data_IF_967435934613
#
_entry.id   IF_967435934613
#
_cell.length_a   1.000
_cell.length_b   1.000
_cell.length_c   1.000
_cell.angle_alpha   90.00
_cell.angle_beta   90.00
_cell.angle_gamma   90.00
#
_symmetry.space_group_name_H-M   'P 1'
#
loop_
_entity.id
_entity.type
_entity.pdbx_description
1 polymer ?
#
# COMPACT_ATOMS: atom_id res chain seq x y z
N UNK A 1 -9.15 2.97 23.04
CA UNK A 1 -9.82 1.45 23.87
C UNK A 1 -11.31 1.81 23.09
N UNK A 2 -11.61 1.51 22.20
CA UNK A 2 -13.37 0.96 22.08
C UNK A 2 -13.75 -0.14 23.51
N UNK A 3 -13.79 0.57 24.22
CA UNK A 3 -14.33 -0.19 25.61
C UNK A 3 -16.10 0.19 25.61
N UNK A 4 -16.87 -1.25 25.50
CA UNK A 4 -18.37 -0.93 25.64
C UNK A 4 -18.62 0.26 26.77
N UNK A 5 -19.07 1.13 25.44
CA UNK A 5 -20.29 2.19 25.89
C UNK A 5 -21.64 1.38 26.18
N UNK A 6 -21.62 0.30 27.25
CA UNK A 6 -22.91 0.31 28.11
C UNK A 6 -23.33 1.16 29.02
N UNK A 7 -24.36 2.19 28.55
CA UNK A 7 -24.82 2.42 29.61
C UNK A 7 -24.69 2.96 30.91
N UNK A 8 -24.01 3.93 31.64
CA UNK A 8 -24.25 5.17 32.49
C UNK A 8 -23.47 6.00 32.43
N UNK A 9 -24.31 7.50 32.76
CA UNK A 9 -23.99 8.82 32.96
C UNK A 9 -24.37 9.95 32.08
N UNK A 10 -24.86 10.90 32.47
CA UNK A 10 -24.98 11.83 31.34
C UNK A 10 -23.68 12.99 31.26
N UNK A 11 -22.89 12.26 30.94
CA UNK A 11 -21.80 13.37 30.62
C UNK A 11 -21.67 13.51 29.21
N UNK A 12 -21.63 15.40 28.99
CA UNK A 12 -21.38 15.53 27.60
C UNK A 12 -20.72 14.62 25.98
N UNK A 13 -21.89 14.29 25.12
CA UNK A 13 -21.02 13.87 24.02
C UNK A 13 -19.50 13.96 23.67
N UNK A 14 -18.39 13.28 23.84
CA UNK A 14 -16.93 13.43 24.22
C UNK A 14 -17.01 14.13 22.42
N UNK A 15 -16.14 14.85 22.53
CA UNK A 15 -15.83 16.01 21.77
C UNK A 15 -14.61 16.11 20.58
N UNK A 16 -13.91 14.71 21.35
CA UNK A 16 -13.22 14.07 20.38
C UNK A 16 -12.68 12.20 20.99
N UNK A 17 -12.33 11.58 19.80
CA UNK A 17 -12.00 10.28 19.76
C UNK A 17 -10.98 10.26 18.87
N UNK A 18 -9.90 8.89 19.81
CA UNK A 18 -8.82 8.56 19.68
C UNK A 18 -8.53 6.93 18.47
N UNK A 19 -8.58 7.16 17.47
CA UNK A 19 -9.15 5.89 16.77
C UNK A 19 -7.61 5.39 16.09
N UNK A 20 -7.40 4.28 16.72
CA UNK A 20 -5.92 3.65 16.43
C UNK A 20 -6.50 2.22 15.16
N UNK A 21 -5.90 2.19 14.13
CA UNK A 21 -5.81 1.43 13.18
C UNK A 21 -4.50 1.40 12.68
N UNK A 22 -3.32 1.14 13.96
CA UNK A 22 -1.90 0.37 13.59
C UNK A 22 -1.86 -0.73 13.68
N UNK A 23 -1.26 -1.16 12.92
CA UNK A 23 -1.22 -2.79 12.83
C UNK A 23 -0.53 -2.92 14.29
N UNK A 24 -1.53 -4.11 14.98
CA UNK A 24 -1.10 -4.50 16.52
C UNK A 24 -1.54 -5.73 16.48
N UNK A 25 -1.21 -6.62 17.26
CA UNK A 25 -2.12 -7.84 17.80
C UNK A 25 -3.11 -7.80 17.87
N UNK A 26 -3.77 -6.87 18.73
CA UNK A 26 -4.97 -6.92 19.42
C UNK A 26 -6.38 -6.48 18.43
N UNK A 27 -7.40 -6.92 18.30
CA UNK A 27 -8.26 -7.14 17.51
C UNK A 27 -9.77 -5.85 17.87
N UNK A 28 -9.39 -5.38 18.74
CA UNK A 28 -10.31 -3.84 19.22
C UNK A 28 -10.82 -2.73 18.92
N UNK A 29 -9.92 -2.70 17.43
CA UNK A 29 -9.90 -1.67 16.90
C UNK A 29 -10.70 -2.09 15.57
N UNK A 30 -10.86 -3.09 15.61
CA UNK A 30 -11.59 -3.79 13.98
C UNK A 30 -13.04 -3.16 14.12
N UNK A 31 -13.76 -3.01 15.31
CA UNK A 31 -14.86 -2.59 15.68
C UNK A 31 -15.22 -1.42 14.91
N UNK A 32 -14.10 -0.19 14.57
CA UNK A 32 -14.23 0.84 13.46
C UNK A 32 -15.41 0.45 12.03
N UNK A 33 -14.90 -0.64 11.97
CA UNK A 33 -15.77 -0.76 10.38
C UNK A 33 -17.07 -1.53 10.84
N UNK A 34 -17.71 -1.61 12.02
CA UNK A 34 -18.91 -1.80 11.88
C UNK A 34 -19.72 -0.97 11.66
N UNK A 35 -21.27 -1.03 11.05
CA UNK A 35 -21.94 0.42 10.61
C UNK A 35 -22.43 0.56 11.56
N UNK A 36 -22.80 -0.08 12.81
CA UNK A 36 -23.39 0.26 14.41
C UNK A 36 -22.49 1.29 14.66
N UNK A 37 -21.02 0.99 14.86
CA UNK A 37 -20.01 1.32 15.43
C UNK A 37 -19.77 3.07 14.40
N UNK A 38 -20.39 3.12 13.48
CA UNK A 38 -20.39 4.40 12.44
C UNK A 38 -21.12 5.11 12.93
N UNK A 39 -22.54 4.94 13.47
CA UNK A 39 -23.48 5.91 13.39
C UNK A 39 -23.07 6.60 15.11
N UNK A 40 -22.34 6.38 15.66
CA UNK A 40 -21.41 6.59 17.60
C UNK A 40 -20.33 7.66 16.22
N UNK A 41 -19.59 7.04 15.78
CA UNK A 41 -18.40 7.97 15.51
C UNK A 41 -18.90 9.34 14.47
N UNK A 42 -20.07 9.43 13.81
CA UNK A 42 -20.73 10.17 13.04
C UNK A 42 -20.99 11.92 14.05
N UNK A 43 -21.02 11.52 15.20
CA UNK A 43 -21.81 12.06 16.70
C UNK A 43 -20.45 13.30 16.95
N UNK A 44 -19.12 12.35 16.98
CA UNK A 44 -17.87 12.89 17.50
C UNK A 44 -17.42 14.10 16.37
N UNK A 45 -17.28 15.12 16.89
CA UNK A 45 -16.47 16.32 16.16
C UNK A 45 -15.44 16.26 15.98
N UNK A 46 -14.21 15.62 16.29
CA UNK A 46 -12.96 15.50 16.32
C UNK A 46 -12.28 13.73 16.54
N UNK A 47 -12.27 13.59 14.94
CA UNK A 47 -11.47 12.00 15.17
C UNK A 47 -9.90 12.17 15.19
N UNK A 48 -9.08 11.76 16.03
CA UNK A 48 -7.66 11.81 16.00
C UNK A 48 -7.45 10.31 15.30
N UNK A 49 -7.05 10.22 14.35
CA UNK A 49 -6.84 8.75 13.31
C UNK A 49 -5.05 8.46 13.53
N UNK A 50 -4.75 6.98 13.99
CA UNK A 50 -3.57 7.18 13.69
C UNK A 50 -3.29 5.21 12.67
N UNK A 51 -2.16 5.53 11.77
CA UNK A 51 -2.29 4.37 11.17
C UNK A 51 -1.52 4.04 10.43
N UNK A 52 -1.01 2.86 10.36
CA UNK A 52 0.12 2.64 9.18
C UNK A 52 -0.68 1.56 8.62
N UNK A 53 -1.92 1.13 8.02
CA UNK A 53 -2.43 0.28 7.06
C UNK A 53 -3.64 0.94 5.94
N UNK A 54 -3.39 -0.03 4.80
CA UNK A 54 -4.90 0.36 4.06
C UNK A 54 -5.66 -0.15 4.08
N UNK A 55 -6.31 0.58 4.91
CA UNK A 55 -8.03 -0.06 5.38
C UNK A 55 -8.73 0.49 4.50
N UNK A 56 -8.44 0.47 3.19
CA UNK A 56 -9.95 1.01 2.23
C UNK A 56 -10.42 -0.13 1.75
N UNK A 57 -9.95 -1.43 1.71
CA UNK A 57 -11.26 -2.51 1.29
C UNK A 57 -11.93 -2.60 2.42
N UNK A 58 -11.57 -2.63 3.79
CA UNK A 58 -12.65 -2.67 4.86
C UNK A 58 -13.89 -1.71 4.70
N UNK A 59 -13.77 -0.51 4.23
CA UNK A 59 -14.90 0.44 4.04
C UNK A 59 -15.50 0.18 3.08
N UNK A 60 -15.27 -1.17 2.03
CA UNK A 60 -16.14 -1.29 0.97
C UNK A 60 -16.76 -2.57 1.27
N UNK A 61 -16.61 -2.64 2.68
CA UNK A 61 -17.48 -3.75 3.09
C UNK A 61 -18.14 -3.37 4.26
N UNK A 62 -18.40 -2.06 4.79
CA UNK A 62 -19.28 -1.73 5.40
C UNK A 62 -20.46 -1.28 4.18
N UNK A 63 -21.85 -1.89 4.57
CA UNK A 63 -23.10 -1.54 4.52
C UNK A 63 -23.39 -0.24 3.47
N UNK A 64 -23.44 0.60 4.72
CA UNK A 64 -23.56 1.83 4.91
C UNK A 64 -22.80 2.79 3.68
N UNK A 65 -21.39 2.65 3.75
CA UNK A 65 -20.67 3.53 2.59
C UNK A 65 -20.48 2.70 1.34
N UNK A 66 -21.00 1.37 1.12
CA UNK A 66 -20.82 0.71 -0.12
C UNK A 66 -21.32 1.25 -1.10
N UNK A 67 -22.81 1.81 -0.90
CA UNK A 67 -23.37 2.19 -1.76
C UNK A 67 -22.91 3.82 -2.53
N UNK A 68 -22.22 4.76 -1.85
CA UNK A 68 -21.69 5.96 -2.17
C UNK A 68 -20.28 5.45 -2.72
N UNK A 69 -19.10 4.64 -1.95
CA UNK A 69 -17.91 4.29 -2.68
C UNK A 69 -18.08 3.44 -3.92
N UNK A 70 -19.17 2.49 -3.98
CA UNK A 70 -19.23 1.95 -5.47
C UNK A 70 -19.56 3.09 -6.68
N UNK A 71 -20.27 4.02 -6.21
CA UNK A 71 -20.57 4.95 -7.31
C UNK A 71 -19.22 5.64 -7.47
N UNK A 72 -18.09 6.34 -6.30
CA UNK A 72 -16.81 6.99 -6.57
C UNK A 72 -16.12 6.22 -7.06
N UNK A 73 -16.35 4.68 -7.33
CA UNK A 73 -15.06 4.16 -7.71
C UNK A 73 -16.21 2.92 -8.01
N UNK A 74 -16.14 3.06 -9.92
CA UNK A 74 -16.74 1.78 -10.70
C UNK A 74 -15.86 0.95 -10.68
N UNK A 75 -14.43 1.12 -10.99
CA UNK A 75 -13.52 0.57 -11.22
C UNK A 75 -12.83 0.52 -9.62
N UNK A 76 -13.02 -0.71 -9.21
CA UNK A 76 -13.02 -0.70 -7.46
C UNK A 76 -11.32 -0.48 -7.37
N UNK A 77 -10.23 -1.35 -7.99
CA UNK A 77 -8.97 -1.26 -8.17
C UNK A 77 -8.37 0.18 -8.08
N UNK A 78 -9.15 1.10 -8.61
CA UNK A 78 -8.68 2.45 -8.98
C UNK A 78 -8.35 3.50 -8.15
N UNK A 79 -9.34 2.82 -6.71
CA UNK A 79 -8.99 4.18 -5.39
C UNK A 79 -7.83 4.65 -5.14
N UNK A 80 -6.48 4.13 -5.14
CA UNK A 80 -5.60 4.49 -5.43
C UNK A 80 -4.79 5.20 -6.61
N UNK A 81 -5.24 4.94 -7.76
CA UNK A 81 -4.90 5.62 -8.44
C UNK A 81 -5.59 7.17 -8.72
N UNK A 82 -6.67 7.32 -8.52
CA UNK A 82 -7.26 8.54 -8.14
C UNK A 82 -7.04 9.19 -7.16
N UNK A 83 -7.06 8.93 -5.95
CA UNK A 83 -7.06 9.59 -5.21
C UNK A 83 -6.02 9.72 -4.64
N UNK A 84 -4.54 8.67 -5.22
CA UNK A 84 -2.94 9.31 -5.10
C UNK A 84 -2.98 10.69 -5.76
N UNK A 85 -3.38 10.70 -7.18
CA UNK A 85 -3.10 11.78 -8.26
C UNK A 85 -3.45 12.66 -7.46
N UNK A 86 -5.09 13.32 -6.99
CA UNK A 86 -5.61 13.96 -6.37
C UNK A 86 -4.60 14.59 -4.87
N UNK A 87 -4.61 13.33 -3.90
CA UNK A 87 -3.59 13.75 -2.97
C UNK A 87 -2.00 14.50 -2.88
N UNK A 88 -1.45 13.54 -3.77
CA UNK A 88 -0.24 13.60 -3.21
C UNK A 88 0.97 13.66 -4.70
N UNK A 89 0.95 15.50 -4.71
CA UNK A 89 1.94 16.18 -5.71
C UNK A 89 3.38 16.35 -5.20
N UNK A 90 4.18 15.94 -6.18
CA UNK A 90 5.49 16.10 -5.76
C UNK A 90 5.69 17.66 -5.65
N UNK A 91 6.50 17.98 -4.64
CA UNK A 91 7.48 19.36 -4.39
C UNK A 91 8.51 19.68 -5.63
N UNK A 92 8.48 21.32 -5.61
CA UNK A 92 9.68 20.89 -6.81
C UNK A 92 11.10 20.37 -6.50
N UNK A 93 11.20 20.33 -5.05
CA UNK A 93 12.78 19.34 -5.15
C UNK A 93 12.60 17.82 -5.31
N UNK A 94 11.69 17.30 -5.14
CA UNK A 94 11.37 16.14 -5.82
C UNK A 94 10.94 16.29 -7.40
N UNK A 95 10.51 16.68 -7.62
CA UNK A 95 9.75 16.62 -9.10
C UNK A 95 10.95 17.10 -10.10
N UNK A 96 12.20 17.68 -9.54
CA UNK A 96 13.59 18.29 -10.05
C UNK A 96 13.72 16.66 -10.03
N UNK A 97 14.27 16.35 -9.06
CA UNK A 97 15.14 14.97 -8.77
C UNK A 97 14.13 13.75 -10.31
N UNK A 98 12.82 13.68 -10.28
CA UNK A 98 12.16 13.35 -11.22
C UNK A 98 12.57 13.44 -12.58
N UNK A 99 12.30 14.36 -13.03
CA UNK A 99 12.17 14.89 -14.21
C UNK A 99 13.86 14.86 -14.81
N UNK A 100 15.35 15.23 -13.85
CA UNK A 100 16.07 14.74 -14.46
C UNK A 100 15.85 13.19 -14.19
N UNK A 101 16.13 12.17 -13.40
CA UNK A 101 16.66 11.27 -13.77
C UNK A 101 16.00 10.54 -15.23
N UNK A 102 14.73 10.49 -15.37
CA UNK A 102 13.91 10.48 -16.42
C UNK A 102 14.66 11.05 -17.71
N UNK A 103 14.73 12.02 -17.82
CA UNK A 103 15.11 12.69 -18.86
C UNK A 103 16.82 11.83 -19.81
N UNK A 104 17.70 12.19 -17.99
CA UNK A 104 18.93 11.70 -18.35
C UNK A 104 19.02 10.02 -18.95
N UNK A 105 17.90 9.32 -18.41
CA UNK A 105 18.09 7.74 -18.29
C UNK A 105 16.97 6.82 -19.05
N UNK A 106 15.75 7.49 -18.98
CA UNK A 106 14.57 6.66 -19.03
C UNK A 106 13.89 7.14 -20.39
N UNK A 107 13.63 8.72 -20.66
CA UNK A 107 13.28 8.61 -21.71
C UNK A 107 13.23 8.76 -23.18
N UNK A 108 14.40 7.85 -23.49
CA UNK A 108 14.93 7.80 -25.15
C UNK A 108 14.50 5.69 -24.74
N UNK A 109 13.96 5.15 -24.28
CA UNK A 109 13.54 4.20 -24.31
C UNK A 109 12.45 3.84 -24.69
N UNK A 110 12.05 2.51 -25.59
CA UNK A 110 10.85 2.54 -26.32
C UNK A 110 10.17 1.70 -25.41
N UNK A 111 10.34 0.68 -24.19
CA UNK A 111 9.61 0.24 -23.60
C UNK A 111 10.58 0.72 -21.73
N UNK A 112 10.13 0.87 -21.04
CA UNK A 112 10.43 1.15 -19.04
C UNK A 112 9.78 -0.07 -18.11
N UNK A 113 10.90 -0.45 -17.51
CA UNK A 113 10.62 -1.50 -16.86
C UNK A 113 11.25 -1.42 -15.70
N UNK A 114 9.75 -1.26 -14.28
CA UNK A 114 10.07 -0.78 -13.25
C UNK A 114 10.38 -2.24 -12.38
N UNK A 115 11.81 -2.26 -12.02
CA UNK A 115 11.63 -3.22 -11.00
C UNK A 115 12.29 -2.57 -9.39
N UNK A 116 11.28 -3.24 -8.53
CA UNK A 116 11.19 -2.83 -6.93
C UNK A 116 11.51 -4.34 -6.43
N UNK A 117 12.48 -3.47 -6.08
CA UNK A 117 13.19 -4.58 -5.21
C UNK A 117 13.34 -4.28 -3.18
N UNK A 118 12.47 -4.98 -2.34
CA UNK A 118 12.66 -4.99 -0.85
C UNK A 118 12.99 -6.59 -0.38
N UNK A 119 13.96 -6.66 0.54
CA UNK A 119 14.55 -7.66 0.87
C UNK A 119 13.93 -7.63 2.37
N UNK A 120 13.23 -8.18 2.83
CA UNK A 120 12.70 -8.46 4.68
C UNK A 120 13.53 -9.62 5.05
N UNK A 121 14.07 -8.89 5.63
CA UNK A 121 15.63 -10.45 6.47
C UNK A 121 14.49 -10.60 7.65
N UNK A 122 14.55 -12.44 7.58
CA UNK A 122 14.17 -13.31 8.54
C UNK A 122 15.52 -13.73 8.74
N UNK A 123 15.22 -14.17 10.46
CA UNK A 123 16.34 -15.41 10.81
C UNK A 123 15.95 -16.70 10.07
N UNK A 124 14.58 -16.84 10.02
CA UNK A 124 14.33 -18.51 9.19
C UNK A 124 14.54 -18.89 7.79
N UNK A 125 15.41 -17.57 7.02
CA UNK A 125 15.20 -18.13 5.75
C UNK A 125 16.27 -17.56 4.79
N UNK A 126 17.74 -17.61 5.31
CA UNK A 126 18.87 -17.36 4.41
C UNK A 126 19.23 -17.91 3.45
N UNK A 127 18.02 -18.90 2.50
CA UNK A 127 18.83 -19.23 1.10
C UNK A 127 18.49 -18.32 0.05
N UNK A 128 17.41 -17.08 0.29
CA UNK A 128 16.83 -16.51 -0.79
C UNK A 128 17.62 -15.26 -1.06
N UNK A 129 17.69 -14.81 0.47
CA UNK A 129 18.93 -13.72 0.83
C UNK A 129 20.10 -13.82 0.15
N UNK A 130 20.49 -14.90 0.41
CA UNK A 130 21.93 -15.46 -0.44
C UNK A 130 21.88 -15.07 -2.13
N UNK A 131 20.59 -15.80 -2.89
CA UNK A 131 20.77 -15.81 -4.09
C UNK A 131 20.45 -14.36 -4.67
N UNK A 132 19.53 -13.66 -3.93
CA UNK A 132 19.18 -11.87 -4.08
C UNK A 132 20.61 -11.47 -4.32
N UNK A 133 20.77 -11.47 -2.90
CA UNK A 133 22.54 -10.64 -3.07
C UNK A 133 23.36 -11.14 -4.01
N UNK A 134 23.58 -12.44 -4.08
CA UNK A 134 24.40 -12.95 -5.07
C UNK A 134 23.91 -12.16 -6.47
N UNK A 135 23.15 -11.79 -7.01
CA UNK A 135 22.42 -11.69 -8.33
C UNK A 135 22.95 -10.68 -8.21
N UNK A 136 22.31 -9.42 -6.91
CA UNK A 136 22.57 -7.81 -6.79
C UNK A 136 24.03 -7.68 -7.20
N UNK A 137 25.10 -8.58 -6.35
CA UNK A 137 26.59 -8.37 -6.50
C UNK A 137 26.89 -8.66 -7.42
N UNK A 138 26.52 -9.75 -8.32
CA UNK A 138 26.83 -10.26 -9.72
C UNK A 138 26.41 -9.19 -10.57
N UNK A 139 25.30 -8.36 -10.86
CA UNK A 139 24.48 -7.09 -11.60
C UNK A 139 25.88 -5.97 -11.22
N UNK A 140 25.75 -5.48 -9.96
CA UNK A 140 26.53 -4.44 -9.53
C UNK A 140 27.82 -4.60 -10.21
N UNK A 141 28.86 -5.79 -9.69
CA UNK A 141 29.57 -6.19 -10.00
C UNK A 141 30.22 -5.52 -11.63
N UNK A 142 29.63 -6.65 -12.38
CA UNK A 142 29.08 -6.12 -14.04
C UNK A 142 28.64 -5.44 -14.73
N UNK A 143 28.80 -4.04 -13.33
CA UNK A 143 28.29 -2.80 -13.65
C UNK A 143 26.54 -2.74 -14.76
N UNK A 144 25.88 -3.91 -14.98
CA UNK A 144 24.62 -3.89 -15.82
C UNK A 144 23.54 -2.59 -14.84
N UNK A 145 23.93 -2.92 -13.19
CA UNK A 145 23.12 -1.78 -12.90
C UNK A 145 23.89 -0.95 -11.82
N UNK A 146 23.62 0.85 -11.77
CA UNK A 146 24.41 1.46 -10.98
C UNK A 146 24.50 0.88 -9.07
N UNK A 147 25.51 1.50 -8.55
CA UNK A 147 25.66 1.04 -7.06
C UNK A 147 24.83 2.22 -6.62
N UNK A 148 23.90 1.51 -6.10
CA UNK A 148 23.09 2.19 -5.29
C UNK A 148 23.40 2.89 -3.75
N UNK A 149 23.75 4.07 -3.54
CA UNK A 149 24.57 5.22 -2.75
C UNK A 149 22.93 5.79 -1.29
N UNK A 150 23.45 4.25 -0.07
CA UNK A 150 22.63 5.03 0.70
C UNK A 150 23.05 5.82 1.71
N UNK A 151 24.06 6.75 1.56
CA UNK A 151 23.97 7.54 2.58
C UNK A 151 23.58 9.14 2.45
N UNK A 152 22.39 9.65 2.92
CA UNK A 152 21.99 11.09 2.96
C UNK A 152 20.94 11.25 4.28
N UNK A 153 21.14 12.12 5.14
CA UNK A 153 20.41 13.10 6.11
C UNK A 153 19.05 12.36 5.94
N UNK A 154 17.94 12.24 6.94
CA UNK A 154 16.40 11.57 6.91
C UNK A 154 16.05 12.89 6.29
N UNK A 155 15.85 13.54 5.77
CA UNK A 155 15.02 14.66 5.06
C UNK A 155 15.45 14.25 3.93
N UNK A 156 16.76 13.93 3.29
CA UNK A 156 16.63 13.82 1.73
C UNK A 156 16.59 12.10 1.34
N UNK A 157 16.18 11.58 2.90
CA UNK A 157 15.89 9.76 2.77
C UNK A 157 15.00 9.69 1.80
N UNK A 158 13.75 11.01 2.47
CA UNK A 158 12.79 10.38 1.95
C UNK A 158 12.01 11.11 0.62
N UNK A 159 12.56 12.21 0.02
CA UNK A 159 13.00 13.02 -1.04
C UNK A 159 13.01 12.11 -2.21
N UNK A 160 14.14 11.42 -1.95
CA UNK A 160 15.04 10.43 -2.58
C UNK A 160 14.05 9.06 -2.97
N UNK A 161 13.20 8.84 -1.89
CA UNK A 161 12.26 7.44 -1.73
C UNK A 161 10.73 7.86 -2.33
N UNK A 162 10.64 8.94 -2.23
CA UNK A 162 9.26 9.54 -2.93
C UNK A 162 9.70 10.31 -4.46
N UNK A 163 10.85 9.98 -4.90
CA UNK A 163 11.04 10.33 -6.06
C UNK A 163 11.48 9.07 -6.68
N UNK A 164 11.97 7.91 -6.22
CA UNK A 164 11.95 6.60 -6.66
C UNK A 164 10.64 5.95 -6.97
N UNK A 165 9.29 5.78 -5.99
CA UNK A 165 7.88 5.41 -6.32
C UNK A 165 7.62 6.64 -7.41
N UNK A 166 7.96 7.57 -7.46
CA UNK A 166 7.28 8.37 -8.94
C UNK A 166 7.70 7.87 -10.13
N UNK A 167 9.38 7.49 -10.34
CA UNK A 167 9.90 7.26 -11.23
C UNK A 167 9.41 5.81 -11.76
N UNK A 168 9.25 4.74 -10.84
CA UNK A 168 9.07 3.28 -10.51
C UNK A 168 7.09 3.64 -11.64
N UNK A 169 6.60 4.66 -11.07
CA UNK A 169 5.15 4.68 -11.61
C UNK A 169 4.76 5.31 -13.07
N UNK A 170 6.22 5.49 -13.58
CA UNK A 170 6.04 5.81 -14.77
C UNK A 170 6.95 4.85 -15.76
N UNK A 171 6.92 3.88 -15.28
CA UNK A 171 7.41 2.65 -16.24
C UNK A 171 5.95 2.20 -16.96
N UNK A 172 6.01 1.27 -17.97
CA UNK A 172 5.79 0.50 -18.92
C UNK A 172 4.96 -0.40 -18.33
N UNK A 173 5.89 -1.48 -17.69
CA UNK A 173 5.33 -2.93 -16.67
C UNK A 173 6.76 -2.49 -15.37
N UNK A 174 5.93 -3.32 -14.05
CA UNK A 174 6.14 -3.23 -13.02
C UNK A 174 6.57 -4.60 -12.70
N UNK A 175 7.33 -4.69 -11.90
CA UNK A 175 8.18 -5.96 -10.63
C UNK A 175 7.59 -5.53 -9.70
N UNK A 176 7.38 -5.49 -8.37
CA UNK A 176 7.25 -5.24 -7.17
C UNK A 176 7.74 -6.80 -6.25
N UNK A 177 8.41 -6.01 -5.23
CA UNK A 177 8.70 -7.37 -3.74
C UNK A 177 6.82 -7.37 -3.47
N UNK A 178 7.10 -9.03 -2.84
CA UNK A 178 5.99 -9.41 -1.41
C UNK A 178 6.07 -7.98 -0.27
N UNK A 179 4.94 -7.89 -0.01
CA UNK A 179 4.62 -7.03 1.22
C UNK A 179 5.65 -5.40 1.53
N UNK A 180 5.77 -5.21 -0.10
CA UNK A 180 6.56 -3.95 0.06
C UNK A 180 5.18 -3.18 -0.31
N UNK A 181 4.92 -1.70 0.75
CA UNK A 181 3.78 -0.83 0.40
C UNK A 181 5.01 0.19 -0.47
N UNK A 182 5.61 0.23 -0.67
CA UNK A 182 6.66 1.06 -1.72
C UNK A 182 6.46 0.83 -3.03
N UNK A 183 5.96 -0.60 -3.10
CA UNK A 183 5.90 -1.31 -4.40
C UNK A 183 4.28 -0.69 -4.92
N UNK A 184 3.41 -1.00 -3.50
CA UNK A 184 1.97 -1.02 -3.76
C UNK A 184 1.57 0.59 -3.81
N UNK A 185 2.39 2.04 -3.39
CA UNK A 185 2.19 3.18 -3.93
C UNK A 185 2.41 3.15 -5.46
N UNK A 186 3.60 2.39 -5.74
CA UNK A 186 4.74 2.66 -6.79
C UNK A 186 3.26 1.96 -8.70
N UNK A 187 2.74 1.10 -8.23
CA UNK A 187 1.69 0.37 -9.14
C UNK A 187 0.30 1.10 -8.92
N UNK A 188 0.10 1.53 -7.74
CA UNK A 188 -1.68 2.33 -7.28
C UNK A 188 -1.17 3.53 -8.38
N UNK A 189 -0.08 4.48 -8.19
CA UNK A 189 0.51 5.46 -8.87
C UNK A 189 0.10 5.26 -10.44
N UNK A 190 0.89 4.39 -11.21
CA UNK A 190 1.24 4.01 -12.36
C UNK A 190 -0.59 3.24 -13.19
N UNK A 191 -0.76 3.16 -11.88
CA UNK A 191 -2.54 1.93 -12.83
C UNK A 191 -2.17 1.15 -13.45
N UNK A 192 -0.74 0.19 -12.37
CA UNK A 192 -0.76 -1.02 -13.09
C UNK A 192 -0.86 -2.18 -12.37
N UNK A 193 -1.00 -3.48 -12.91
CA UNK A 193 -1.16 -4.66 -12.14
C UNK A 193 0.33 -5.02 -12.04
N UNK A 194 1.16 -5.40 -11.29
CA UNK A 194 2.41 -6.01 -11.09
C UNK A 194 2.87 -7.45 -11.06
N UNK A 195 4.17 -7.69 -11.49
CA UNK A 195 4.44 -8.80 -11.37
C UNK A 195 4.95 -9.04 -9.85
N UNK A 196 4.24 -9.64 -8.75
CA UNK A 196 4.58 -9.87 -8.06
C UNK A 196 5.69 -11.14 -7.61
N UNK A 197 7.24 -10.21 -6.91
CA UNK A 197 8.26 -11.61 -6.50
C UNK A 197 7.66 -11.28 -5.17
N UNK A 198 7.73 -13.15 -5.38
CA UNK A 198 7.31 -13.74 -3.94
C UNK A 198 8.14 -14.63 -2.76
N UNK A 199 7.92 -14.41 -1.72
CA UNK A 199 9.22 -14.25 -0.41
C UNK A 199 8.91 -16.01 -0.29
N UNK A 200 9.95 -16.71 -0.41
CA UNK A 200 10.73 -18.11 -0.36
C UNK A 200 10.25 -18.39 1.03
N UNK A 201 9.48 -20.30 1.28
CA UNK A 201 9.39 -19.97 2.16
C UNK A 201 8.02 -20.08 2.66
N UNK A 202 6.97 -19.34 2.19
CA UNK A 202 5.11 -19.41 2.28
C UNK A 202 4.89 -19.94 1.13
N UNK A 203 3.99 -20.92 1.24
CA UNK A 203 3.20 -21.58 0.05
C UNK A 203 1.80 -20.37 -0.26
N UNK A 204 1.68 -20.85 -1.31
CA UNK A 204 0.51 -19.81 -1.35
C UNK A 204 -0.45 -20.04 -0.63
N UNK A 205 -1.51 -18.86 0.21
CA UNK A 205 -2.59 -19.12 1.01
C UNK A 205 -3.44 -19.43 0.06
N UNK A 206 -3.95 -20.27 -0.19
CA UNK A 206 -5.54 -20.15 -0.50
C UNK A 206 -6.57 -20.19 0.45
N UNK A 207 -6.94 -19.65 1.34
CA UNK A 207 -7.56 -19.21 2.00
C UNK A 207 -8.96 -18.27 1.54
N UNK A 208 -10.21 -18.99 1.27
CA UNK A 208 -11.34 -18.23 0.85
C UNK A 208 -12.07 -17.67 1.81
N UNK A 209 -11.29 -16.14 2.25
CA UNK A 209 -11.90 -15.44 3.51
C UNK A 209 -12.21 -14.10 3.08
N UNK A 210 -12.23 -14.03 1.61
CA UNK A 210 -13.00 -12.56 1.48
C UNK A 210 -14.24 -12.91 0.61
N UNK A 211 -14.94 -14.02 0.98
CA UNK A 211 -16.56 -14.64 0.40
C UNK A 211 -17.53 -13.51 0.81
N UNK A 212 -17.41 -12.60 1.45
CA UNK A 212 -18.48 -11.68 1.67
C UNK A 212 -19.26 -10.61 0.77
N UNK A 213 -18.04 -10.32 -0.42
CA UNK A 213 -18.63 -9.22 -1.65
C UNK A 213 -17.38 -9.84 -2.53
N UNK A 214 -18.09 -9.74 -4.13
CA UNK A 214 -17.15 -10.23 -5.11
C UNK A 214 -15.73 -9.61 -5.42
N UNK A 215 -16.00 -8.18 -4.92
CA UNK A 215 -14.96 -7.25 -4.99
C UNK A 215 -13.60 -6.86 -4.03
N UNK A 216 -13.75 -7.66 -2.92
CA UNK A 216 -12.59 -7.70 -2.01
C UNK A 216 -12.48 -9.09 -1.77
N UNK A 217 -10.78 -9.10 -2.11
CA UNK A 217 -10.38 -10.79 -2.16
C UNK A 217 -8.65 -10.61 -0.92
N UNK A 218 -8.33 -12.06 -0.96
CA UNK A 218 -6.91 -12.26 0.02
C UNK A 218 -5.88 -11.39 -1.32
N UNK A 219 -4.71 -10.69 -0.32
CA UNK A 219 -3.56 -10.30 -1.19
C UNK A 219 -2.82 -11.68 -1.96
N UNK A 220 -2.54 -11.70 -2.88
CA UNK A 220 -1.39 -12.66 -3.48
C UNK A 220 -0.06 -13.15 -3.04
N UNK A 221 0.15 -12.15 -1.41
CA UNK A 221 1.81 -12.13 -1.26
C UNK A 221 1.49 -12.21 0.44
N UNK A 222 0.43 -11.34 0.88
CA UNK A 222 0.08 -11.35 2.15
C UNK A 222 -0.90 -12.11 2.67
N UNK A 223 -0.81 -13.08 3.75
CA UNK A 223 -2.24 -14.43 4.11
C UNK A 223 -3.22 -13.77 4.77
N UNK A 224 -3.17 -12.70 5.69
CA UNK A 224 -4.44 -11.95 6.16
C UNK A 224 -4.90 -10.81 5.84
N UNK A 225 -3.90 -10.06 4.44
CA UNK A 225 -3.90 -9.16 3.66
C UNK A 225 -5.43 -9.33 2.68
N UNK A 226 -6.10 -8.32 2.39
CA UNK A 226 -7.19 -7.89 1.65
C UNK A 226 -7.03 -6.87 0.96
N UNK A 227 -7.29 -6.92 -0.47
CA UNK A 227 -7.54 -6.18 -1.59
C UNK A 227 -8.71 -5.84 -2.27
N UNK A 228 -9.02 -4.51 -2.97
CA UNK A 228 -9.66 -4.73 -4.33
C UNK A 228 -9.33 -5.37 -5.35
N UNK A 229 -10.18 -5.93 -5.97
CA UNK A 229 -10.26 -6.22 -7.24
C UNK A 229 -11.94 -5.78 -7.94
N UNK A 230 -11.78 -5.49 -9.37
CA UNK A 230 -12.52 -5.55 -10.46
C UNK A 230 -13.37 -6.86 -10.89
N UNK A 231 -14.94 -6.42 -11.04
CA UNK A 231 -15.66 -8.01 -10.61
C UNK A 231 -15.65 -8.55 -12.27
N UNK A 232 -14.99 -7.96 -13.12
CA UNK A 232 -14.22 -8.36 -14.40
C UNK A 232 -13.13 -8.93 -14.39
N UNK A 233 -12.76 -9.92 -13.54
CA UNK A 233 -11.25 -10.09 -13.21
C UNK A 233 -11.01 -11.02 -14.66
N UNK A 234 -10.66 -10.77 -16.40
CA UNK A 234 -10.67 -11.33 -17.62
C UNK A 234 -10.13 -9.85 -18.02
N UNK A 235 -8.89 -9.90 -18.06
CA UNK A 235 -7.73 -10.30 -19.93
C UNK A 235 -6.42 -10.23 -19.29
#
# INVERSE_FOLDING_TARGET
>A
MLTNITNTSKESPESFLYLNLAHSDYDLDQLAFCDQNQALLQNIPWLILLSDQYFVPSLFMIPSFNQEISKLFPEKESVVYHLGHYLCHPSNQVGGLITRFYQAYLAKADDRIGLQIRVFHDKTTPIFETVIDQILACVLKEKLLPEAHQHVGENMQNVKAWAEIYLLSSCDALVTSSWSTFGYVAHGLAGLKPWILRKPGKTSIKVNAATLVPYVMHCEDRKNGVKLVDEHGHL
#
